data_IF_453791173945
#
_entry.id   IF_453791173945
#
_cell.length_a   1.000
_cell.length_b   1.000
_cell.length_c   1.000
_cell.angle_alpha   90.00
_cell.angle_beta   90.00
_cell.angle_gamma   90.00
#
_symmetry.space_group_name_H-M   'P 1'
#
loop_
_entity.id
_entity.type
_entity.pdbx_description
1 polymer ?
#
# COMPACT_ATOMS: atom_id res chain seq x y z
N UNK A 1 -3.59 21.33 -18.31
CA UNK A 1 -4.37 21.93 -17.34
C UNK A 1 -2.99 22.61 -16.67
N UNK A 2 -3.14 23.96 -16.94
CA UNK A 2 -2.34 24.87 -16.60
C UNK A 2 -2.79 25.85 -15.62
N UNK A 3 -3.71 25.50 -14.46
CA UNK A 3 -3.94 26.60 -13.52
C UNK A 3 -2.86 27.25 -12.74
N UNK A 4 -2.49 26.69 -12.53
CA UNK A 4 -1.30 26.77 -11.25
C UNK A 4 -2.10 26.60 -9.86
N UNK A 5 -3.09 25.66 -10.04
CA UNK A 5 -4.07 25.63 -8.54
C UNK A 5 -3.60 24.42 -7.89
N UNK A 6 -3.75 24.08 -6.75
CA UNK A 6 -3.62 22.72 -6.04
C UNK A 6 -4.73 21.79 -6.66
N UNK A 7 -4.54 21.05 -7.13
CA UNK A 7 -5.57 19.28 -7.63
C UNK A 7 -5.48 18.64 -6.10
N UNK A 8 -6.33 17.88 -5.81
CA UNK A 8 -6.94 16.94 -5.22
C UNK A 8 -7.28 15.68 -5.61
N UNK A 9 -6.46 14.21 -5.98
CA UNK A 9 -7.29 13.08 -6.66
C UNK A 9 -7.31 11.95 -5.43
N UNK A 10 -8.78 11.81 -5.06
CA UNK A 10 -8.34 10.83 -4.08
C UNK A 10 -8.40 9.51 -4.67
N UNK A 11 -7.31 8.89 -4.27
CA UNK A 11 -7.10 7.34 -4.37
C UNK A 11 -8.37 6.46 -3.62
N UNK A 12 -8.02 6.29 -2.55
CA UNK A 12 -8.77 5.46 -1.54
C UNK A 12 -9.42 5.70 -0.55
N UNK A 13 -9.71 4.63 0.42
CA UNK A 13 -10.03 5.25 1.93
C UNK A 13 -9.65 4.52 2.91
N UNK A 14 -8.29 3.67 2.14
CA UNK A 14 -7.55 2.22 3.34
C UNK A 14 -9.11 1.40 4.13
N UNK A 15 -8.06 0.60 4.94
CA UNK A 15 -8.17 -0.01 6.32
C UNK A 15 -9.63 0.64 7.03
N UNK A 16 -10.81 0.22 6.63
CA UNK A 16 -11.80 0.66 7.76
C UNK A 16 -12.58 -0.15 8.42
N UNK A 17 -12.57 -1.62 8.84
CA UNK A 17 -13.32 -2.49 9.22
C UNK A 17 -13.16 -2.50 10.97
N UNK A 18 -12.15 -2.11 10.81
CA UNK A 18 -11.67 -1.83 12.66
C UNK A 18 -11.86 -0.58 13.56
N UNK A 19 -12.26 -0.04 12.40
CA UNK A 19 -12.05 1.84 12.87
C UNK A 19 -12.86 1.91 14.30
N UNK A 20 -13.88 1.10 14.70
CA UNK A 20 -14.55 1.15 15.89
C UNK A 20 -13.90 0.94 16.96
N UNK A 21 -13.15 -0.19 16.93
CA UNK A 21 -12.28 -0.77 17.90
C UNK A 21 -11.47 -0.50 18.76
N UNK A 22 -9.98 -0.09 17.18
CA UNK A 22 -8.69 0.65 17.56
C UNK A 22 -8.26 1.96 17.18
N UNK A 23 -9.44 2.30 16.63
CA UNK A 23 -9.18 4.05 16.14
C UNK A 23 -8.58 4.47 15.07
N UNK A 24 -7.68 3.31 15.03
CA UNK A 24 -6.62 3.45 13.49
C UNK A 24 -7.98 2.88 12.10
N UNK A 25 -7.85 3.30 10.91
CA UNK A 25 -8.45 3.52 10.09
C UNK A 25 -7.66 4.48 9.23
N UNK A 26 -7.67 3.72 7.50
CA UNK A 26 -6.84 4.65 6.14
C UNK A 26 -5.43 3.60 6.08
N UNK A 27 -4.62 4.39 5.65
CA UNK A 27 -3.02 3.88 5.70
C UNK A 27 -2.01 4.52 6.17
N UNK A 28 -1.05 4.06 6.95
CA UNK A 28 -0.15 4.34 7.53
C UNK A 28 1.35 4.79 6.48
N UNK A 29 1.33 4.29 5.63
CA UNK A 29 2.22 3.86 4.56
C UNK A 29 1.63 3.81 3.21
N UNK A 30 2.49 4.57 2.23
CA UNK A 30 2.64 3.66 0.84
C UNK A 30 3.42 4.51 0.09
N UNK A 31 3.76 3.33 -1.16
CA UNK A 31 4.74 3.94 -2.22
C UNK A 31 4.16 3.39 -3.51
N UNK A 32 4.70 3.75 -4.63
CA UNK A 32 4.48 3.94 -6.01
C UNK A 32 5.60 2.70 -6.63
N UNK A 33 4.74 2.07 -7.27
CA UNK A 33 5.48 0.89 -8.07
C UNK A 33 5.60 1.22 -9.64
N UNK A 34 6.55 0.87 -10.46
CA UNK A 34 6.37 0.61 -11.90
C UNK A 34 6.03 -0.50 -12.34
N UNK A 35 5.89 -0.47 -13.31
CA UNK A 35 5.32 -1.75 -14.52
C UNK A 35 5.90 -1.33 -15.65
N UNK A 36 6.45 -1.98 -16.39
CA UNK A 36 7.08 -1.68 -17.53
C UNK A 36 7.34 -0.03 -17.76
N UNK A 37 6.84 0.47 -18.94
CA UNK A 37 6.36 2.18 -19.24
C UNK A 37 5.97 2.07 -18.09
N UNK A 38 4.74 2.30 -17.55
CA UNK A 38 3.90 3.16 -16.36
C UNK A 38 4.24 3.11 -15.14
N UNK A 39 4.94 4.68 -14.97
CA UNK A 39 5.57 4.31 -13.70
C UNK A 39 5.00 4.92 -12.11
N UNK A 40 3.18 4.59 -12.76
CA UNK A 40 2.33 5.00 -11.49
C UNK A 40 1.38 3.44 -11.61
N UNK A 41 2.44 2.43 -12.19
CA UNK A 41 1.43 1.06 -12.48
C UNK A 41 0.40 0.61 -11.32
N UNK A 42 0.58 0.41 -9.89
CA UNK A 42 0.12 0.67 -8.43
C UNK A 42 0.89 0.86 -7.08
N UNK A 43 0.10 0.60 -6.23
CA UNK A 43 0.66 1.30 -5.28
C UNK A 43 0.53 0.76 -4.02
N UNK A 44 1.57 0.49 -3.25
CA UNK A 44 1.55 -0.47 -1.90
C UNK A 44 1.20 -0.12 -0.95
N UNK A 45 0.66 -0.58 -0.16
CA UNK A 45 0.59 0.42 1.04
C UNK A 45 0.77 -0.66 2.36
N UNK A 46 0.63 -0.21 3.67
CA UNK A 46 0.78 -0.69 4.82
C UNK A 46 -0.84 0.32 5.74
N UNK A 47 -1.75 -0.85 6.15
CA UNK A 47 -2.68 -0.11 6.90
C UNK A 47 -2.96 -0.79 7.70
N UNK A 48 -4.10 -0.13 9.39
CA UNK A 48 -3.77 0.75 8.82
C UNK A 48 -2.69 1.91 9.77
N UNK A 49 -2.35 2.60 10.54
CA UNK A 49 -1.37 3.37 11.54
C UNK A 49 -0.63 1.92 12.55
N UNK A 50 0.48 1.74 11.97
CA UNK A 50 1.28 0.44 12.62
C UNK A 50 0.06 -0.82 12.59
N UNK A 51 -0.09 -0.82 11.24
CA UNK A 51 -1.13 -1.54 11.36
C UNK A 51 -0.90 -3.20 10.85
N UNK A 52 -1.24 -4.25 10.49
CA UNK A 52 -1.28 -5.47 10.19
C UNK A 52 -1.76 -5.71 8.52
N UNK A 53 -2.16 -4.75 7.54
CA UNK A 53 -2.17 -5.01 6.46
C UNK A 53 -1.63 -5.17 5.86
N UNK A 54 -1.35 -5.41 4.83
CA UNK A 54 -0.44 -5.38 3.38
C UNK A 54 -1.41 -5.08 2.24
N UNK A 55 -1.47 -3.79 1.66
CA UNK A 55 -2.80 -3.97 0.32
C UNK A 55 -1.95 -3.33 -0.88
N UNK A 56 -2.56 -3.66 -1.84
CA UNK A 56 -2.30 -3.20 -3.17
C UNK A 56 -3.40 -2.63 -4.14
N UNK A 57 -2.78 -1.18 -4.87
CA UNK A 57 -4.10 -0.57 -5.20
C UNK A 57 -3.37 -0.76 -6.92
N UNK A 58 -4.72 -1.30 -7.44
CA UNK A 58 -4.25 -1.27 -9.03
C UNK A 58 -5.20 -0.11 -9.72
N UNK A 59 -5.23 -0.05 -10.85
CA UNK A 59 -6.05 0.54 -11.65
C UNK A 59 -7.42 -0.28 -12.45
N UNK A 60 -8.38 0.28 -12.07
CA UNK A 60 -9.63 -0.78 -12.95
C UNK A 60 -9.53 -0.34 -14.56
N UNK A 61 -9.14 0.76 -14.92
CA UNK A 61 -8.80 1.37 -16.11
C UNK A 61 -7.86 1.60 -16.58
N UNK A 62 -6.86 2.03 -17.97
CA UNK A 62 -6.14 2.33 -18.45
C UNK A 62 -6.78 3.85 -18.74
N UNK A 63 -7.80 4.82 -18.17
CA UNK A 63 -7.90 5.63 -18.36
C UNK A 63 -6.89 7.32 -17.98
N UNK A 64 -6.89 8.01 -18.07
CA UNK A 64 -6.25 9.56 -17.93
C UNK A 64 -6.18 9.26 -16.57
N UNK A 65 -5.10 10.07 -16.00
CA UNK A 65 -4.34 9.90 -14.33
C UNK A 65 -5.55 10.47 -13.91
N UNK A 66 -6.65 11.71 -14.14
CA UNK A 66 -7.70 12.16 -13.77
C UNK A 66 -8.58 11.23 -13.58
N UNK A 67 -9.11 10.48 -13.96
CA UNK A 67 -10.43 9.13 -14.24
C UNK A 67 -9.62 8.00 -14.17
N UNK A 68 -8.58 8.00 -13.03
CA UNK A 68 -8.45 6.40 -12.85
C UNK A 68 -9.07 5.84 -11.70
N UNK A 69 -9.88 5.33 -11.46
CA UNK A 69 -10.25 4.22 -10.45
C UNK A 69 -9.22 2.85 -10.11
N UNK A 70 -9.16 3.16 -8.81
CA UNK A 70 -8.03 2.08 -8.09
C UNK A 70 -8.99 1.14 -7.57
N UNK A 71 -8.53 -0.03 -7.72
CA UNK A 71 -9.13 -1.02 -6.61
C UNK A 71 -8.33 -1.36 -5.96
N UNK A 72 -8.55 -1.50 -4.34
CA UNK A 72 -8.01 -1.75 -3.16
C UNK A 72 -7.99 -3.55 -3.09
N UNK A 73 -6.64 -3.64 -3.08
CA UNK A 73 -6.53 -5.93 -2.87
C UNK A 73 -5.76 -5.74 -1.72
N UNK A 74 -6.17 -6.95 -0.71
CA UNK A 74 -5.46 -7.10 0.47
C UNK A 74 -4.67 -8.32 0.10
N UNK A 75 -3.12 -8.17 -0.26
CA UNK A 75 -2.19 -9.79 0.06
C UNK A 75 -1.96 -10.44 1.23
N UNK A 76 -1.83 -9.80 2.16
CA UNK A 76 -2.24 -10.10 3.43
C UNK A 76 -2.61 -9.38 4.97
N UNK A 77 -2.48 -10.13 5.92
CA UNK A 77 -2.54 -9.85 7.04
C UNK A 77 -2.08 -10.89 8.24
N UNK A 78 -1.32 -9.75 8.73
CA UNK A 78 -0.12 -10.06 9.48
C UNK A 78 -0.67 -10.52 11.23
N UNK A 79 -2.06 -11.45 11.20
CA UNK A 79 -2.46 -11.28 12.51
C UNK A 79 -2.73 -10.35 12.80
N UNK A 80 -3.77 -10.45 13.91
CA UNK A 80 -4.64 -9.39 14.55
C UNK A 80 -3.84 -8.05 15.66
N UNK A 81 -4.49 -7.23 15.54
CA UNK A 81 -4.01 -5.92 16.00
C UNK A 81 -3.91 -6.02 17.89
N UNK A 82 -2.92 -5.87 18.43
CA UNK A 82 -2.22 -5.87 19.62
C UNK A 82 -3.50 -5.12 20.30
N UNK A 83 -3.65 -5.29 21.72
CA UNK A 83 -4.20 -4.14 22.91
C UNK A 83 -4.18 -2.47 22.42
N UNK A 84 -3.44 -2.39 21.93
CA UNK A 84 -3.27 -0.70 21.49
C UNK A 84 -3.60 -0.45 19.82
N UNK A 85 -4.14 -1.83 19.39
CA UNK A 85 -4.60 -1.23 18.07
C UNK A 85 -3.75 -1.35 17.17
N UNK A 86 -2.40 -1.67 17.20
CA UNK A 86 -1.54 -1.70 16.27
C UNK A 86 -1.23 -3.57 16.15
N UNK A 87 -0.86 -3.61 14.71
CA UNK A 87 0.06 -4.80 14.29
C UNK A 87 1.61 -4.50 13.76
N UNK A 88 2.17 -5.08 12.82
CA UNK A 88 3.39 -5.14 13.12
C UNK A 88 3.95 -4.57 11.84
N UNK A 89 3.23 -4.16 10.54
CA UNK A 89 3.61 -3.06 9.65
C UNK A 89 3.98 -1.75 10.02
N UNK A 90 4.94 -1.47 9.59
CA UNK A 90 5.47 -0.19 9.69
C UNK A 90 6.22 0.87 8.74
N UNK A 91 6.60 0.19 8.00
CA UNK A 91 7.03 0.81 6.18
C UNK A 91 6.67 0.38 5.00
N UNK A 92 6.53 0.74 3.80
CA UNK A 92 6.72 -0.11 2.70
C UNK A 92 7.64 1.22 1.52
N UNK A 93 8.40 0.36 0.90
CA UNK A 93 9.36 0.91 -0.34
C UNK A 93 8.64 -0.14 -1.40
N UNK A 94 8.87 0.88 -3.03
CA UNK A 94 8.62 -0.04 -3.88
C UNK A 94 10.34 0.31 -5.06
N UNK A 95 10.84 -0.58 -5.54
CA UNK A 95 12.10 -0.48 -6.20
C UNK A 95 12.17 -1.56 -7.11
N UNK A 96 12.85 -1.71 -8.43
CA UNK A 96 13.13 -2.35 -9.20
C UNK A 96 14.65 -3.28 -8.46
N UNK A 97 14.26 -4.30 -7.78
CA UNK A 97 15.14 -5.11 -6.79
C UNK A 97 15.83 -5.98 -7.26
N UNK A 98 15.55 -7.01 -8.32
CA UNK A 98 15.96 -8.07 -9.22
C UNK A 98 16.35 -7.88 -10.53
N UNK A 99 16.31 -6.43 -11.16
CA UNK A 99 16.61 -5.53 -12.58
C UNK A 99 15.83 -6.05 -13.37
N UNK A 100 14.56 -6.54 -13.53
CA UNK A 100 13.93 -6.76 -14.74
C UNK A 100 12.94 -5.63 -15.16
N UNK A 101 13.37 -4.53 -14.72
CA UNK A 101 12.17 -3.62 -14.74
C UNK A 101 11.24 -3.24 -14.40
N UNK A 102 10.31 -3.91 -13.65
CA UNK A 102 9.34 -3.52 -13.23
C UNK A 102 9.65 -3.53 -11.51
N UNK A 103 8.84 -2.71 -10.77
CA UNK A 103 9.13 -2.74 -9.17
C UNK A 103 8.56 -3.67 -8.28
N UNK A 104 9.06 -4.77 -7.52
CA UNK A 104 8.35 -5.18 -6.48
C UNK A 104 8.53 -4.02 -5.42
N UNK A 105 8.18 -4.40 -3.94
CA UNK A 105 8.22 -3.75 -2.87
C UNK A 105 8.41 -5.03 -1.61
N UNK A 106 9.37 -3.79 -0.68
CA UNK A 106 9.29 -4.28 0.58
C UNK A 106 8.69 -3.88 1.65
N UNK A 107 8.30 -5.09 3.13
CA UNK A 107 7.31 -4.36 3.91
C UNK A 107 8.28 -4.68 4.75
N UNK A 108 8.81 -3.45 5.92
CA UNK A 108 9.26 -3.37 6.98
C UNK A 108 8.12 -4.11 8.22
N UNK A 109 8.61 -4.98 8.82
CA UNK A 109 7.59 -5.34 9.47
C UNK A 109 8.36 -5.61 11.15
N UNK A 110 7.83 -4.75 12.11
CA UNK A 110 8.57 -4.24 13.73
C UNK A 110 8.62 -5.41 14.44
N UNK A 111 7.86 -6.50 14.08
CA UNK A 111 7.63 -7.81 15.36
C UNK A 111 6.70 -7.43 15.69
N UNK A 112 6.19 -8.39 16.72
CA UNK A 112 7.27 -9.16 17.30
C UNK A 112 6.92 -10.44 16.41
N UNK A 113 7.56 -11.66 16.36
CA UNK A 113 7.93 -12.87 15.86
C UNK A 113 6.97 -13.25 15.80
N UNK A 114 5.95 -14.11 14.46
CA UNK A 114 6.71 -14.22 13.26
C UNK A 114 6.89 -13.03 12.36
N UNK A 115 6.37 -12.12 12.53
CA UNK A 115 6.02 -11.09 11.90
C UNK A 115 6.91 -10.02 11.97
N UNK A 116 8.63 -10.31 12.41
CA UNK A 116 10.00 -9.45 12.33
C UNK A 116 10.45 -9.96 11.30
N UNK A 117 10.96 -8.79 10.22
CA UNK A 117 12.20 -8.50 9.36
C UNK A 117 11.51 -6.98 8.34
N UNK A 118 11.95 -8.18 6.88
CA UNK A 118 11.79 -6.41 5.91
C UNK A 118 11.37 -8.55 4.97
N UNK A 119 9.76 -8.36 4.27
CA UNK A 119 9.30 -9.23 3.09
C UNK A 119 9.78 -8.52 1.94
N UNK A 120 9.98 -8.87 0.97
CA UNK A 120 10.06 -8.81 -0.69
C UNK A 120 8.87 -9.64 -1.29
N UNK A 121 8.42 -8.56 -2.01
CA UNK A 121 7.25 -8.76 -2.64
C UNK A 121 7.16 -8.61 -4.14
N UNK A 122 7.04 -9.46 -5.45
CA UNK A 122 6.77 -9.15 -6.32
C UNK A 122 5.60 -9.81 -6.67
N UNK A 123 4.76 -8.70 -8.02
CA UNK A 123 3.58 -8.86 -8.62
C UNK A 123 3.91 -9.53 -10.07
N UNK A 124 3.48 -10.72 -10.19
CA UNK A 124 3.10 -11.37 -11.44
C UNK A 124 1.92 -11.12 -12.06
N UNK A 125 2.58 -9.81 -13.07
CA UNK A 125 1.24 -9.33 -14.16
C UNK A 125 1.18 -9.98 -15.21
#
# INVERSE_FOLDING_TARGET
>A
KNSGEWILEKIADGEQGEKQQINYYGSGGADIGKVGSDTFAYIAAIEPFHGNVVSVYTKVTNNSLSQIQWQRHILDVYGHPNQNGEGPTHHVICADFDKDGDDGFLVALRGPPPNEAVFYQNLLW
#
